data_IF_969888081953
#
_entry.id   IF_969888081953
#
_cell.length_a   1.000
_cell.length_b   1.000
_cell.length_c   1.000
_cell.angle_alpha   90.00
_cell.angle_beta   90.00
_cell.angle_gamma   90.00
#
_symmetry.space_group_name_H-M   'P 1'
#
loop_
_entity.id
_entity.type
_entity.pdbx_description
1 polymer ?
#
# COMPACT_ATOMS: atom_id res chain seq x y z
N UNK A 1 19.62 4.18 7.37
CA UNK A 1 21.43 3.75 7.94
C UNK A 1 21.61 2.74 8.76
N UNK A 2 21.36 1.64 9.31
CA UNK A 2 21.88 0.35 9.61
C UNK A 2 21.79 -0.50 8.25
N UNK A 3 21.11 -0.16 7.44
CA UNK A 3 21.15 -1.28 6.45
C UNK A 3 22.42 -1.06 5.22
N UNK A 4 22.62 0.09 5.69
CA UNK A 4 24.02 0.42 5.01
C UNK A 4 25.10 0.74 6.01
N UNK A 5 25.49 0.45 7.13
CA UNK A 5 26.76 0.20 8.11
C UNK A 5 26.58 -1.25 8.43
N UNK A 6 25.51 -2.53 8.28
CA UNK A 6 25.76 -3.35 9.09
C UNK A 6 27.06 -4.49 8.72
N UNK A 7 27.85 -4.35 8.00
CA UNK A 7 29.20 -5.33 7.65
C UNK A 7 30.34 -4.43 7.79
N UNK A 8 30.15 -3.31 7.65
CA UNK A 8 31.81 -2.71 7.91
C UNK A 8 31.62 -1.67 9.16
N UNK A 9 29.88 -1.54 9.72
CA UNK A 9 30.20 0.08 10.55
C UNK A 9 30.51 1.02 10.15
N UNK A 10 30.71 1.65 8.38
CA UNK A 10 31.35 2.48 8.10
C UNK A 10 30.04 2.45 6.78
N UNK A 11 29.09 3.97 6.53
CA UNK A 11 28.22 4.11 6.00
C UNK A 11 28.58 3.62 4.06
N UNK A 12 27.17 3.38 3.73
CA UNK A 12 28.14 3.07 1.99
C UNK A 12 26.47 3.12 1.72
N UNK A 13 26.05 4.04 0.71
CA UNK A 13 24.91 4.65 0.25
C UNK A 13 24.98 2.83 -1.04
N UNK A 14 26.00 2.68 -1.60
CA UNK A 14 25.46 1.43 -2.50
C UNK A 14 24.85 0.71 -1.80
N UNK A 15 25.88 -0.07 -0.45
CA UNK A 15 25.25 -1.09 -0.17
C UNK A 15 23.73 -1.04 0.45
N UNK A 16 23.48 -0.20 0.97
CA UNK A 16 22.10 0.72 1.45
C UNK A 16 20.88 0.53 0.16
N UNK A 17 21.65 1.14 -1.16
CA UNK A 17 20.64 1.10 -2.11
C UNK A 17 20.31 -0.56 -2.63
N UNK A 18 21.06 -1.46 -2.85
CA UNK A 18 21.32 -2.76 -3.31
C UNK A 18 20.22 -3.50 -1.87
N UNK A 19 20.49 -3.56 -0.57
CA UNK A 19 19.71 -3.78 -0.08
C UNK A 19 18.10 -3.61 -0.22
N UNK A 20 17.88 -2.12 -0.31
CA UNK A 20 16.54 -2.20 -0.33
C UNK A 20 15.88 -2.54 -1.52
N UNK A 21 16.96 -2.20 -2.88
CA UNK A 21 16.17 -2.83 -4.01
C UNK A 21 15.82 -4.52 -3.50
N UNK A 22 17.34 -5.36 -3.11
CA UNK A 22 16.38 -6.55 -2.73
C UNK A 22 15.17 -6.86 -1.80
N UNK A 23 15.19 -6.17 -0.71
CA UNK A 23 13.94 -6.35 -0.38
C UNK A 23 12.50 -5.52 -0.62
N UNK A 24 12.43 -4.56 -1.60
CA UNK A 24 11.51 -4.43 -2.40
C UNK A 24 11.23 -5.02 -3.56
N UNK A 25 12.11 -5.58 -4.09
CA UNK A 25 11.71 -6.93 -4.76
C UNK A 25 11.22 -7.92 -4.93
N UNK A 26 11.49 -8.61 -3.71
CA UNK A 26 10.91 -9.84 -2.43
C UNK A 26 9.38 -9.44 -2.51
N UNK A 27 8.73 -8.07 -2.10
CA UNK A 27 7.37 -8.07 -2.23
C UNK A 27 6.97 -7.36 -3.63
N UNK A 28 7.64 -7.73 -4.64
CA UNK A 28 7.14 -7.97 -5.85
C UNK A 28 7.03 -6.15 -6.73
N UNK A 29 8.01 -5.46 -6.14
CA UNK A 29 8.57 -4.20 -6.94
C UNK A 29 9.35 -3.74 -7.91
N UNK A 30 9.95 -5.36 -8.50
CA UNK A 30 10.71 -5.64 -9.24
C UNK A 30 10.38 -6.12 -10.73
N UNK A 31 8.52 -5.87 -10.53
CA UNK A 31 7.68 -6.60 -12.00
C UNK A 31 6.44 -5.97 -11.91
N UNK A 32 5.62 -5.39 -13.27
CA UNK A 32 4.50 -5.80 -13.00
C UNK A 32 3.59 -6.65 -12.24
N UNK A 33 2.19 -5.63 -11.73
CA UNK A 33 1.67 -6.17 -10.89
C UNK A 33 1.01 -7.77 -11.17
N UNK A 34 0.53 -7.90 -12.43
CA UNK A 34 -0.04 -9.11 -13.20
C UNK A 34 -0.86 -9.07 -14.05
N UNK A 35 -1.78 -7.48 -13.31
CA UNK A 35 -3.12 -7.71 -14.19
C UNK A 35 -3.06 -7.50 -15.75
N UNK A 36 -4.86 -7.95 -16.24
CA UNK A 36 -4.26 -8.64 -17.46
C UNK A 36 -4.37 -6.51 -18.41
N UNK A 37 -4.97 -5.48 -17.55
CA UNK A 37 -4.06 -4.21 -18.24
C UNK A 37 -2.96 -3.86 -18.48
N UNK A 38 -2.53 -3.03 -19.68
CA UNK A 38 -1.20 -2.44 -20.02
C UNK A 38 -0.72 -1.70 -18.41
N UNK A 39 0.47 -1.73 -17.68
CA UNK A 39 1.34 -1.26 -16.89
C UNK A 39 2.44 -0.72 -16.74
N UNK A 40 2.75 -0.03 -16.39
CA UNK A 40 4.19 0.86 -16.51
C UNK A 40 5.00 0.32 -15.28
N UNK A 41 6.21 -0.50 -16.01
CA UNK A 41 7.32 -0.99 -15.21
C UNK A 41 7.68 -0.35 -14.12
N UNK A 42 7.74 -1.17 -12.79
CA UNK A 42 7.99 -0.09 -11.36
C UNK A 42 9.50 0.42 -11.59
N UNK A 43 9.88 1.45 -11.01
CA UNK A 43 11.34 1.74 -10.77
C UNK A 43 11.61 1.52 -9.36
N UNK A 44 12.70 1.13 -8.76
CA UNK A 44 13.17 0.99 -7.67
C UNK A 44 14.05 1.86 -7.84
N UNK A 45 14.64 2.79 -6.65
CA UNK A 45 15.45 4.36 -6.78
C UNK A 45 16.84 3.12 -6.78
N UNK A 46 17.53 3.64 -7.87
CA UNK A 46 18.92 3.22 -7.64
C UNK A 46 19.99 4.22 -7.21
N UNK A 47 19.74 5.34 -6.39
CA UNK A 47 20.89 6.53 -5.54
C UNK A 47 19.99 6.89 -4.39
N UNK A 48 20.88 7.24 -3.62
CA UNK A 48 20.39 7.78 -2.42
C UNK A 48 19.33 7.03 -1.17
N UNK A 49 20.10 6.02 -0.98
CA UNK A 49 19.58 5.14 0.39
C UNK A 49 18.58 5.51 1.25
N UNK A 50 19.40 7.18 1.93
CA UNK A 50 18.34 8.01 2.83
C UNK A 50 16.58 7.96 2.55
N UNK A 51 17.12 8.87 1.50
CA UNK A 51 15.66 9.00 0.70
C UNK A 51 15.56 7.96 0.13
N UNK A 52 15.49 6.87 -0.37
CA UNK A 52 14.93 5.71 -0.55
C UNK A 52 14.30 4.85 0.54
N UNK A 53 14.60 5.11 1.92
CA UNK A 53 14.29 4.48 2.67
C UNK A 53 13.10 4.93 3.26
N UNK A 54 12.51 6.37 2.65
CA UNK A 54 11.65 6.92 3.19
C UNK A 54 10.40 7.25 2.17
N UNK A 55 10.99 6.35 1.15
CA UNK A 55 9.85 6.71 0.10
C UNK A 55 9.91 7.40 -0.99
N UNK A 56 10.99 8.66 -0.90
CA UNK A 56 11.39 9.52 -1.70
C UNK A 56 12.20 9.07 -2.84
N UNK A 57 13.16 9.50 -3.18
CA UNK A 57 14.05 9.36 -4.69
C UNK A 57 13.21 9.21 -6.19
N UNK A 58 14.13 8.22 -6.70
CA UNK A 58 13.39 7.85 -7.83
C UNK A 58 12.63 6.60 -8.10
N UNK A 59 11.97 6.54 -6.26
CA UNK A 59 10.61 5.54 -6.73
C UNK A 59 9.38 5.31 -7.37
N UNK A 60 8.86 4.74 -8.90
CA UNK A 60 8.32 4.91 -9.15
C UNK A 60 7.21 3.67 -9.05
N UNK A 61 5.99 3.71 -8.66
CA UNK A 61 5.07 2.76 -8.88
C UNK A 61 3.76 3.15 -9.50
N UNK A 62 3.01 1.90 -9.64
CA UNK A 62 1.71 1.70 -9.82
C UNK A 62 0.93 1.39 -8.80
N UNK A 63 -0.62 2.33 -8.77
CA UNK A 63 -1.13 2.29 -7.25
C UNK A 63 -1.78 0.58 -7.17
N UNK A 64 -1.41 -0.28 -8.59
CA UNK A 64 -1.48 -2.00 -8.65
C UNK A 64 0.05 -2.42 -8.03
N UNK A 65 0.56 -1.86 -8.07
CA UNK A 65 2.02 -2.71 -7.67
C UNK A 65 1.94 -2.66 -6.07
N UNK A 66 1.15 -0.97 -5.79
CA UNK A 66 1.51 -0.56 -4.28
C UNK A 66 0.18 -1.72 -3.72
N UNK A 67 -1.14 -2.63 -4.24
CA UNK A 67 -2.18 -3.05 -3.61
C UNK A 67 -1.19 -4.66 -3.45
N UNK A 68 -0.38 -4.87 -4.28
CA UNK A 68 0.14 -6.01 -4.70
C UNK A 68 0.85 -6.24 -2.94
N UNK A 69 2.11 -4.98 -3.05
CA UNK A 69 2.46 -5.26 -1.36
C UNK A 69 1.69 -5.42 -0.41
N UNK A 70 0.96 -4.24 -0.27
CA UNK A 70 0.09 -4.23 0.74
C UNK A 70 -0.73 -5.49 1.42
N UNK A 71 -1.29 -6.34 0.17
CA UNK A 71 -1.54 -7.45 0.25
C UNK A 71 -0.82 -8.54 0.30
N UNK A 72 0.53 -8.73 0.39
CA UNK A 72 1.59 -9.11 0.81
C UNK A 72 1.59 -8.91 2.10
N UNK A 73 1.92 -7.87 2.78
CA UNK A 73 1.73 -7.70 3.99
C UNK A 73 0.54 -8.07 4.68
N UNK A 74 -0.67 -8.15 4.40
CA UNK A 74 -1.69 -8.27 4.85
C UNK A 74 -2.09 -9.74 5.50
N UNK A 75 -1.47 -10.68 4.11
CA UNK A 75 -1.59 -11.87 4.37
C UNK A 75 -0.40 -13.04 4.98
N UNK A 76 0.72 -11.89 5.38
CA UNK A 76 2.07 -12.44 6.12
C UNK A 76 3.01 -13.10 5.14
N UNK A 77 3.15 -12.35 4.09
CA UNK A 77 4.08 -13.07 2.99
C UNK A 77 4.28 -13.52 1.60
N UNK A 78 2.63 -13.72 1.38
CA UNK A 78 2.59 -14.87 0.20
C UNK A 78 2.26 -13.56 -0.99
N UNK A 79 3.41 -12.78 -1.65
CA UNK A 79 3.44 -12.31 -2.62
C UNK A 79 2.50 -12.91 -3.86
N UNK A 80 1.11 -12.18 -4.26
CA UNK A 80 0.24 -13.23 -5.47
C UNK A 80 0.61 -12.28 -6.88
N UNK A 81 0.60 -12.65 -7.92
CA UNK A 81 0.41 -11.88 -9.44
C UNK A 81 -0.90 -11.36 -8.83
N UNK A 82 -0.98 -9.74 -9.60
CA UNK A 82 -2.80 -9.55 -9.35
C UNK A 82 -3.59 -10.21 -10.58
N UNK A 83 -4.67 -10.12 -10.68
CA UNK A 83 -5.97 -10.38 -11.69
C UNK A 83 -6.91 -9.80 -11.89
N UNK A 84 -7.61 -9.23 -12.64
CA UNK A 84 -8.85 -8.48 -12.62
C UNK A 84 -9.98 -9.23 -13.29
N UNK A 85 -9.88 -10.56 -13.53
CA UNK A 85 -10.69 -11.28 -14.11
C UNK A 85 -10.58 -12.49 -13.30
N UNK A 86 -11.90 -13.12 -12.57
CA UNK A 86 -11.45 -14.16 -11.90
C UNK A 86 -12.28 -15.42 -12.44
N UNK A 87 -13.14 -14.79 -13.58
CA UNK A 87 -13.94 -16.17 -14.19
C UNK A 87 -14.52 -15.48 -15.57
N UNK A 88 -14.46 -16.20 -16.76
CA UNK A 88 -15.45 -16.36 -17.48
C UNK A 88 -16.32 -17.55 -17.65
N UNK A 89 -17.41 -17.07 -18.47
CA UNK A 89 -18.45 -18.02 -18.74
C UNK A 89 -18.78 -17.59 -20.06
N UNK A 90 -19.44 -19.13 -20.43
CA UNK A 90 -20.61 -19.29 -21.85
C UNK A 90 -21.61 -18.40 -21.70
N UNK A 91 -21.94 -18.31 -22.93
CA UNK A 91 -23.53 -17.76 -22.85
C UNK A 91 -24.57 -18.42 -22.38
N UNK A 92 -24.28 -20.25 -21.92
CA UNK A 92 -25.17 -21.08 -21.23
C UNK A 92 -24.57 -20.45 -19.80
N UNK A 93 -23.68 -20.13 -19.07
CA UNK A 93 -23.69 -20.25 -18.06
C UNK A 93 -22.55 -20.88 -17.51
N UNK A 94 -22.10 -21.54 -17.91
CA UNK A 94 -20.74 -22.50 -18.08
C UNK A 94 -19.31 -21.72 -18.00
N UNK A 95 -18.53 -21.69 -17.20
CA UNK A 95 -17.19 -21.66 -16.81
C UNK A 95 -16.67 -21.68 -17.43
N UNK A 96 -15.85 -21.23 -18.70
CA UNK A 96 -14.90 -21.52 -19.70
C UNK A 96 -13.17 -21.15 -19.35
N UNK A 97 -13.30 -20.46 -18.42
CA UNK A 97 -12.11 -20.31 -17.65
C UNK A 97 -12.07 -19.61 -16.49
N UNK A 98 -11.26 -20.31 -14.96
CA UNK A 98 -11.15 -19.68 -14.35
C UNK A 98 -9.84 -18.85 -13.79
N UNK A 99 -9.80 -18.06 -12.94
CA UNK A 99 -8.24 -17.62 -12.53
C UNK A 99 -7.91 -18.36 -11.87
N UNK A 100 -6.13 -19.45 -11.71
CA UNK A 100 -5.83 -19.54 -10.40
C UNK A 100 -4.52 -18.65 -9.86
N UNK A 101 -4.89 -18.72 -8.53
CA UNK A 101 -4.20 -17.55 -7.78
C UNK A 101 -3.08 -17.95 -8.08
N UNK A 102 -1.66 -17.28 -8.78
CA UNK A 102 -0.50 -17.21 -9.49
C UNK A 102 0.32 -16.66 -8.01
N UNK A 103 1.31 -17.45 -7.18
CA UNK A 103 2.10 -17.45 -6.50
C UNK A 103 3.37 -16.30 -6.66
N UNK A 104 3.92 -15.24 -6.57
CA UNK A 104 4.84 -14.80 -7.42
C UNK A 104 6.33 -14.94 -6.74
N UNK A 105 6.37 -14.39 -5.20
CA UNK A 105 7.24 -14.71 -4.05
C UNK A 105 6.38 -15.29 -2.92
N UNK A 106 7.12 -16.05 -1.69
CA UNK A 106 7.09 -16.42 -0.90
C UNK A 106 8.13 -15.79 0.27
N UNK A 107 7.75 -15.10 0.77
CA UNK A 107 8.69 -14.44 1.93
C UNK A 107 8.19 -14.83 3.30
N UNK A 108 9.27 -15.59 3.72
CA UNK A 108 9.62 -16.27 4.90
C UNK A 108 10.33 -15.61 6.06
N UNK A 109 9.54 -14.69 6.74
CA UNK A 109 9.77 -13.96 7.76
C UNK A 109 9.14 -14.77 8.92
N UNK A 110 9.75 -14.13 10.49
CA UNK A 110 9.11 -15.01 11.74
C UNK A 110 7.93 -14.38 11.69
N UNK A 111 6.92 -14.94 12.61
CA UNK A 111 5.53 -14.42 12.38
C UNK A 111 5.95 -13.18 13.19
N UNK A 112 6.66 -12.95 14.28
CA UNK A 112 6.69 -12.06 15.17
C UNK A 112 6.66 -10.39 14.62
N UNK A 113 7.80 -10.73 13.36
CA UNK A 113 8.22 -9.57 12.08
C UNK A 113 6.58 -9.19 11.63
N UNK A 114 6.11 -9.86 11.15
CA UNK A 114 4.89 -9.61 10.51
C UNK A 114 4.00 -8.97 11.69
N UNK A 115 3.45 -9.46 12.50
CA UNK A 115 3.17 -8.65 13.48
C UNK A 115 3.42 -7.08 14.13
N UNK A 116 4.47 -6.84 13.94
CA UNK A 116 5.02 -5.69 14.81
C UNK A 116 5.21 -4.60 13.39
N UNK A 117 5.34 -5.36 12.43
CA UNK A 117 4.76 -3.88 10.88
C UNK A 117 2.92 -3.97 11.14
N UNK A 118 2.43 -4.62 11.25
CA UNK A 118 1.04 -5.00 11.02
C UNK A 118 0.41 -4.38 12.57
N UNK A 119 0.90 -4.82 13.31
CA UNK A 119 0.49 -4.00 14.57
C UNK A 119 0.96 -1.86 14.12
N UNK A 120 2.11 -1.57 13.91
CA UNK A 120 2.38 -0.57 13.89
C UNK A 120 0.71 0.03 12.84
N UNK A 121 1.04 -0.56 11.57
CA UNK A 121 0.05 -0.04 10.66
C UNK A 121 -1.82 0.09 11.37
N UNK A 122 -1.91 -1.09 12.07
CA UNK A 122 -2.86 -0.78 13.07
C UNK A 122 -2.51 0.77 14.79
N UNK A 123 -1.87 0.70 14.74
CA UNK A 123 -1.63 1.82 15.37
C UNK A 123 -1.55 3.83 14.61
N UNK A 124 -1.66 3.63 13.34
CA UNK A 124 -1.86 4.33 12.47
C UNK A 124 -2.86 5.02 12.45
N UNK A 125 -3.85 4.09 12.27
CA UNK A 125 -4.78 4.39 12.00
C UNK A 125 -5.79 4.49 13.66
N UNK A 126 -5.89 3.65 14.25
CA UNK A 126 -5.99 4.14 15.74
C UNK A 126 -5.96 5.31 16.34
N UNK A 127 -4.92 6.25 16.37
CA UNK A 127 -4.80 7.16 16.62
C UNK A 127 -5.73 8.32 16.06
N UNK A 128 -6.67 8.78 16.62
CA UNK A 128 -7.62 9.73 16.26
C UNK A 128 -7.24 11.24 15.73
N UNK A 129 -6.70 11.06 14.55
CA UNK A 129 -6.64 12.16 13.68
C UNK A 129 -8.12 12.83 13.13
N UNK A 130 -7.75 14.29 12.91
CA UNK A 130 -9.57 14.38 11.70
C UNK A 130 -9.63 13.37 10.42
N UNK A 131 -8.44 13.02 9.76
CA UNK A 131 -8.51 12.14 8.68
C UNK A 131 -9.15 10.76 9.20
N UNK A 132 -8.84 10.06 10.28
CA UNK A 132 -9.09 9.20 10.10
C UNK A 132 -10.14 8.97 11.34
N UNK A 133 -10.90 9.97 11.14
CA UNK A 133 -12.32 9.82 12.04
C UNK A 133 -13.51 9.26 11.51
N UNK A 134 -13.55 9.07 10.08
CA UNK A 134 -14.62 7.99 9.78
C UNK A 134 -14.11 6.58 9.68
N UNK A 135 -12.81 6.45 9.69
CA UNK A 135 -12.83 5.42 9.59
C UNK A 135 -12.37 4.41 11.25
N UNK A 136 -12.53 5.21 11.87
CA UNK A 136 -12.23 4.96 13.25
C UNK A 136 -14.46 4.75 14.39
N UNK A 137 -15.30 5.15 12.75
CA UNK A 137 -16.19 4.75 12.90
C UNK A 137 -16.78 3.43 12.84
N UNK A 138 -16.26 3.33 11.88
CA UNK A 138 -16.87 1.83 10.85
C UNK A 138 -16.76 1.02 11.76
N UNK A 139 -17.39 0.18 12.00
CA UNK A 139 -17.61 -1.73 12.78
C UNK A 139 -16.20 -2.13 12.26
N UNK A 140 -14.92 -1.81 12.04
CA UNK A 140 -14.70 -2.95 11.24
C UNK A 140 -13.20 -2.45 12.10
N UNK A 141 -12.06 -3.30 12.31
CA UNK A 141 -10.53 -2.84 12.49
C UNK A 141 -9.60 -2.76 11.58
N UNK A 142 -9.71 -1.51 11.30
CA UNK A 142 -8.50 -0.95 9.93
C UNK A 142 -6.97 -0.74 10.44
N UNK A 143 -5.88 -1.65 9.19
CA UNK A 143 -4.65 -1.05 9.59
C UNK A 143 -4.30 -0.27 8.20
N UNK A 144 -3.43 0.45 8.59
CA UNK A 144 -2.87 1.06 7.23
C UNK A 144 -1.77 2.09 7.13
N UNK A 145 -1.20 2.88 6.39
CA UNK A 145 0.34 3.53 6.23
C UNK A 145 0.05 4.33 5.22
N UNK A 146 -0.25 5.74 5.90
CA UNK A 146 -0.10 7.13 5.04
C UNK A 146 1.33 7.40 4.15
N UNK A 147 1.45 7.67 3.07
CA UNK A 147 2.56 8.60 2.66
C UNK A 147 1.78 9.76 1.66
N UNK A 148 3.11 10.54 2.70
CA UNK A 148 3.25 12.05 1.18
C UNK A 148 3.90 11.82 0.27
N UNK A 149 4.17 12.04 -0.96
CA UNK A 149 5.16 11.95 -2.18
C UNK A 149 5.25 13.35 -2.82
N UNK A 150 6.77 13.85 -2.37
CA UNK A 150 6.65 15.22 -3.07
C UNK A 150 7.25 14.86 -4.66
N UNK A 151 6.47 15.43 -5.47
CA UNK A 151 7.39 15.44 -6.26
C UNK A 151 8.24 16.44 -7.03
N UNK A 152 7.85 17.83 -6.94
CA UNK A 152 8.37 18.82 -6.78
C UNK A 152 8.14 19.90 -6.19
N UNK A 153 8.90 20.79 -5.51
CA UNK A 153 8.75 22.20 -5.06
C UNK A 153 7.52 22.95 -5.68
N UNK A 154 6.93 23.03 -7.24
CA UNK A 154 6.39 23.79 -7.31
C UNK A 154 4.60 23.28 -7.56
N UNK A 155 4.70 22.15 -7.09
CA UNK A 155 3.05 21.46 -6.92
C UNK A 155 2.80 20.64 -5.63
N UNK A 156 1.16 20.75 -5.37
CA UNK A 156 1.40 19.76 -4.32
C UNK A 156 1.50 18.41 -4.08
N UNK A 157 2.06 17.98 -3.46
CA UNK A 157 2.59 16.49 -2.77
C UNK A 157 1.28 15.82 -3.13
N UNK A 158 1.42 14.63 -3.58
CA UNK A 158 0.83 13.76 -3.88
C UNK A 158 0.23 12.71 -2.92
N UNK A 159 -1.19 12.59 -2.42
CA UNK A 159 -1.26 11.95 -1.66
C UNK A 159 -1.79 10.24 -1.45
N UNK A 160 -1.12 9.39 -0.73
CA UNK A 160 -1.27 8.17 -0.76
C UNK A 160 -1.81 7.45 0.66
N UNK A 161 -2.67 6.03 0.50
CA UNK A 161 -2.77 5.60 1.62
C UNK A 161 -2.74 4.48 1.40
N UNK A 162 -2.55 2.88 1.89
CA UNK A 162 -2.23 1.49 1.51
C UNK A 162 -2.74 1.20 2.86
N UNK A 163 -3.93 0.26 2.91
CA UNK A 163 -4.70 -0.44 4.01
C UNK A 163 -4.90 -1.59 3.94
N UNK A 164 -5.52 -2.41 5.02
CA UNK A 164 -6.19 -3.39 4.87
C UNK A 164 -7.42 -3.73 6.29
N UNK A 165 -8.15 -4.48 6.31
CA UNK A 165 -9.54 -4.87 7.04
C UNK A 165 -10.08 -6.22 6.78
N UNK A 166 -10.59 -7.07 7.56
CA UNK A 166 -10.01 -6.70 9.45
C UNK A 166 -9.01 -6.89 9.74
N UNK A 167 -8.20 -6.17 10.65
CA UNK A 167 -7.25 -6.24 11.22
C UNK A 167 -6.42 -7.54 11.56
N UNK A 168 -7.19 -8.44 12.28
CA UNK A 168 -7.12 -9.60 12.61
C UNK A 168 -6.70 -10.72 11.51
N UNK A 169 -8.04 -10.56 10.46
CA UNK A 169 -8.13 -11.62 9.36
C UNK A 169 -8.62 -11.20 8.03
N UNK A 170 -7.41 -10.25 7.55
CA UNK A 170 -7.36 -9.63 6.30
C UNK A 170 -8.18 -10.22 5.31
N UNK A 171 -9.47 -9.71 4.50
CA UNK A 171 -10.11 -10.01 4.02
C UNK A 171 -9.78 -9.05 2.66
N UNK A 172 -10.09 -7.55 2.56
CA UNK A 172 -9.91 -6.67 1.61
C UNK A 172 -8.67 -5.86 2.05
N UNK A 173 -7.94 -5.26 0.74
CA UNK A 173 -6.45 -4.40 0.98
C UNK A 173 -7.43 -3.09 -0.10
N UNK A 174 -6.91 -1.72 0.25
CA UNK A 174 -7.54 -0.80 -0.33
C UNK A 174 -6.15 0.55 -0.56
N UNK A 175 -5.93 0.39 -1.71
CA UNK A 175 -4.70 1.53 -1.99
C UNK A 175 -5.08 2.48 -2.73
N UNK A 176 -5.29 3.64 -1.83
CA UNK A 176 -5.60 4.91 -2.44
C UNK A 176 -4.55 5.60 -2.89
N UNK A 177 -4.41 6.57 -3.88
CA UNK A 177 -3.61 6.98 -4.59
C UNK A 177 -3.90 8.58 -5.56
N UNK A 178 -3.87 9.88 -4.39
CA UNK A 178 -4.60 10.64 -5.18
C UNK A 178 -3.25 12.12 -5.88
N UNK A 179 -2.75 11.87 -7.28
CA UNK A 179 -2.14 12.66 -7.26
C UNK A 179 -2.57 13.93 -7.23
N UNK A 180 -1.49 15.07 -7.16
CA UNK A 180 -1.27 16.17 -6.25
C UNK A 180 -2.39 16.40 -5.28
N UNK A 181 -2.73 15.85 -4.47
CA UNK A 181 -4.04 15.67 -3.35
C UNK A 181 -3.69 15.95 -1.77
N UNK A 182 -2.17 16.61 -1.67
CA UNK A 182 -1.74 17.58 -0.94
C UNK A 182 -1.41 16.82 0.01
N UNK A 183 -2.40 16.17 1.46
CA UNK A 183 -1.66 15.73 2.10
C UNK A 183 -2.92 14.15 2.34
N UNK A 184 -1.72 13.50 2.81
CA UNK A 184 -2.26 11.68 3.01
C UNK A 184 -2.99 11.99 3.92
N UNK A 185 -3.81 12.93 4.40
CA UNK A 185 -5.40 12.75 4.83
C UNK A 185 -6.43 12.72 3.74
N UNK A 186 -6.62 13.08 2.72
CA UNK A 186 -7.36 13.30 1.84
C UNK A 186 -7.79 11.68 1.10
N UNK A 187 -6.60 10.78 1.13
CA UNK A 187 -6.30 9.44 1.14
C UNK A 187 -6.85 8.62 2.12
N UNK A 188 -6.65 9.34 3.16
CA UNK A 188 -7.64 8.47 4.20
C UNK A 188 -8.77 8.14 4.41
N UNK A 189 -9.21 9.41 4.24
CA UNK A 189 -11.18 9.78 3.99
C UNK A 189 -11.56 9.11 2.74
N UNK A 190 -11.05 8.96 1.79
CA UNK A 190 -11.50 8.69 0.50
C UNK A 190 -11.00 6.96 0.60
N UNK A 191 -10.50 6.68 1.61
CA UNK A 191 -10.33 4.61 1.97
C UNK A 191 -11.38 4.51 3.17
N UNK A 192 -11.72 5.74 3.88
CA UNK A 192 -12.59 5.45 4.68
C UNK A 192 -13.92 5.42 4.28
N UNK A 193 -14.27 6.14 2.67
CA UNK A 193 -15.75 5.84 2.18
C UNK A 193 -15.75 4.37 1.87
N UNK A 194 -14.78 3.86 1.13
CA UNK A 194 -14.25 2.61 0.39
C UNK A 194 -14.87 1.57 1.60
N UNK A 195 -14.41 1.53 3.02
CA UNK A 195 -14.50 0.66 4.21
C UNK A 195 -15.93 1.23 4.19
N UNK A 196 -15.83 2.18 4.65
CA UNK A 196 -17.65 1.91 4.75
C UNK A 196 -18.91 1.48 4.55
N UNK A 197 -18.66 1.87 2.80
CA UNK A 197 -19.43 1.10 1.83
C UNK A 197 -19.33 -0.35 2.30
N UNK A 198 -18.68 -0.74 2.41
CA UNK A 198 -18.20 -2.33 2.24
C UNK A 198 -19.05 -2.79 3.80
N UNK A 199 -18.45 -1.76 5.26
CA UNK A 199 -18.88 -2.85 6.13
C UNK A 199 -19.66 -2.05 6.76
N UNK A 200 -19.64 -1.02 6.64
CA UNK A 200 -20.75 0.28 7.74
C UNK A 200 -21.66 0.76 6.78
N UNK A 201 -22.55 0.59 5.58
CA UNK A 201 -22.96 1.66 4.69
C UNK A 201 -23.98 2.45 5.47
N UNK A 202 -24.35 2.67 6.85
CA UNK A 202 -25.26 3.02 7.57
C UNK A 202 -24.36 4.36 8.17
N UNK A 203 -23.00 4.54 7.88
CA UNK A 203 -22.00 5.46 8.34
C UNK A 203 -22.23 6.85 7.21
N UNK A 204 -22.16 6.31 6.14
CA UNK A 204 -22.19 6.60 4.94
C UNK A 204 -22.89 7.60 4.69
N UNK A 205 -24.19 7.54 5.16
CA UNK A 205 -25.70 8.09 4.68
C UNK A 205 -25.64 9.99 6.00
N UNK A 206 -24.92 9.74 7.07
CA UNK A 206 -24.42 11.17 7.68
C UNK A 206 -23.01 11.31 7.32
N UNK A 207 -22.07 10.89 6.47
CA UNK A 207 -20.81 11.35 6.27
C UNK A 207 -20.35 12.47 5.82
N UNK A 208 -20.46 14.23 5.90
CA UNK A 208 -19.66 15.06 4.92
C UNK A 208 -18.42 15.18 4.56
N UNK A 209 -17.89 15.05 3.19
CA UNK A 209 -16.41 15.04 3.29
C UNK A 209 -15.99 16.21 3.17
N UNK A 210 -14.69 16.64 3.64
CA UNK A 210 -14.24 18.36 4.24
C UNK A 210 -12.66 17.57 3.48
N UNK A 211 -12.63 17.90 2.23
CA UNK A 211 -11.25 17.93 1.82
C UNK A 211 -10.31 18.67 2.15
N UNK A 212 -8.58 18.22 2.35
CA UNK A 212 -7.58 19.45 2.91
C UNK A 212 -7.09 20.02 1.74
N UNK A 213 -6.97 21.56 1.32
CA UNK A 213 -5.84 21.91 0.61
C UNK A 213 -5.02 22.48 0.88
N UNK A 214 -4.49 22.36 2.62
CA UNK A 214 -3.04 22.70 2.97
C UNK A 214 -2.15 22.02 2.75
N UNK A 215 -1.09 22.59 1.99
CA UNK A 215 0.08 21.81 2.34
C UNK A 215 0.79 21.81 3.44
N UNK A 216 -0.19 21.20 4.38
CA UNK A 216 0.84 21.27 5.96
C UNK A 216 1.16 19.61 6.17
N UNK A 217 1.47 19.26 6.44
CA UNK A 217 2.15 18.11 7.52
C UNK A 217 2.30 18.24 8.44
#
# INVERSE_FOLDING_TARGET
YRMATQDTGTYSDITGVERLQKYAGMFGFDSTSGIELPESKPQISDADAIRTAIGQGTNNFTATQLARYVTTLANSGTCYDLSLVSEIKDINGNVVYKNEHKVHNQLDFPAEQWNVVRQGMRQVVSVHTSSSALINQINVAVAGKTGTAQQSDARPNHALFVSFAPYENPEVTVTSVIPFGYSSGNAVELTGLVYAYLYDPDVLENTTITGNNALSD
#
